data_IF_250638083587
#
_entry.id   IF_250638083587
#
_cell.length_a   1.000
_cell.length_b   1.000
_cell.length_c   1.000
_cell.angle_alpha   90.00
_cell.angle_beta   90.00
_cell.angle_gamma   90.00
#
_symmetry.space_group_name_H-M   'P 1'
#
loop_
_entity.id
_entity.type
_entity.pdbx_description
1 polymer ?
#
# COMPACT_ATOMS: atom_id res chain seq x y z
N UNK A 1 -12.90 -1.24 15.91
CA UNK A 1 -13.72 -0.34 14.85
C UNK A 1 -13.42 -1.18 13.86
N UNK A 2 -14.02 -1.91 12.99
CA UNK A 2 -13.26 -2.47 11.64
C UNK A 2 -14.05 -1.05 10.50
N UNK A 3 -12.57 -0.52 9.98
CA UNK A 3 -12.94 0.14 8.90
C UNK A 3 -13.64 -0.17 7.53
N UNK A 4 -14.88 0.27 7.20
CA UNK A 4 -15.64 -0.26 5.76
C UNK A 4 -14.74 0.06 5.07
N UNK A 5 -13.89 0.05 3.97
CA UNK A 5 -13.13 0.44 2.65
C UNK A 5 -14.67 -0.59 1.40
N UNK A 6 -15.04 0.54 0.68
CA UNK A 6 -15.80 0.66 -0.01
C UNK A 6 -14.52 -0.50 -1.42
N UNK A 7 -15.26 -1.59 -1.93
CA UNK A 7 -14.91 -2.33 -2.93
C UNK A 7 -13.05 -1.76 -3.90
N UNK A 8 -13.58 -0.70 -4.36
CA UNK A 8 -12.62 0.01 -5.03
C UNK A 8 -11.11 0.68 -4.38
N UNK A 9 -11.49 0.64 -2.81
CA UNK A 9 -10.34 1.31 -1.70
C UNK A 9 -9.85 0.04 -1.47
N UNK A 10 -10.43 -0.92 -1.23
CA UNK A 10 -9.76 -2.29 -1.21
C UNK A 10 -8.73 -2.61 -1.96
N UNK A 11 -8.98 -2.92 -3.52
CA UNK A 11 -8.58 -3.08 -4.56
C UNK A 11 -7.37 -2.13 -4.27
N UNK A 12 -7.55 -0.57 -4.18
CA UNK A 12 -6.75 0.25 -4.27
C UNK A 12 -5.46 -0.30 -2.93
N UNK A 13 -6.00 -0.09 -1.95
CA UNK A 13 -5.12 -0.32 -0.87
C UNK A 13 -4.09 -2.31 -1.40
N UNK A 14 -4.78 -2.92 -1.82
CA UNK A 14 -3.95 -4.20 -2.21
C UNK A 14 -3.04 -3.95 -3.18
N UNK A 15 -3.24 -3.10 -4.53
CA UNK A 15 -2.59 -2.75 -5.58
C UNK A 15 -1.28 -2.07 -4.82
N UNK A 16 -1.42 -0.88 -3.85
CA UNK A 16 -0.84 -0.30 -2.72
C UNK A 16 0.62 -1.21 -1.92
N UNK A 17 -0.21 -2.05 -1.55
CA UNK A 17 0.43 -3.15 -0.71
C UNK A 17 1.28 -3.97 -1.52
N UNK A 18 0.74 -4.73 -2.81
CA UNK A 18 1.57 -5.49 -3.68
C UNK A 18 2.71 -4.18 -4.17
N UNK A 19 2.92 -3.10 -4.16
CA UNK A 19 3.96 -2.65 -5.08
C UNK A 19 5.16 -2.28 -4.40
N UNK A 20 6.24 -2.95 -4.52
CA UNK A 20 7.39 -2.59 -2.89
C UNK A 20 7.93 -1.10 -3.11
N UNK A 21 7.52 -0.19 -3.84
CA UNK A 21 7.92 1.25 -3.92
C UNK A 21 7.29 1.88 -2.94
N UNK A 22 6.04 1.34 -2.60
CA UNK A 22 4.64 2.43 -1.94
C UNK A 22 5.00 2.15 -0.26
N UNK A 23 5.55 3.26 0.22
CA UNK A 23 5.02 3.16 1.82
C UNK A 23 4.30 3.03 2.65
N UNK A 24 4.31 1.97 3.57
CA UNK A 24 3.27 2.06 4.44
C UNK A 24 2.50 3.05 5.04
N UNK A 25 3.75 4.49 5.14
CA UNK A 25 3.53 5.49 5.77
C UNK A 25 2.47 6.06 4.91
N UNK A 26 2.64 5.58 3.66
CA UNK A 26 1.70 6.60 1.98
C UNK A 26 0.55 5.88 2.28
N UNK A 27 0.18 4.74 2.77
CA UNK A 27 -1.19 4.03 2.63
C UNK A 27 -1.86 4.45 3.72
N UNK A 28 -0.73 4.39 4.81
CA UNK A 28 -1.08 5.15 6.59
C UNK A 28 -2.34 6.59 5.60
N UNK A 29 -1.38 7.32 5.37
CA UNK A 29 -1.67 9.05 5.05
C UNK A 29 -2.82 8.91 4.43
N UNK A 30 -3.07 8.29 2.98
CA UNK A 30 -4.16 8.17 2.06
C UNK A 30 -5.50 7.30 2.73
N UNK A 31 -5.29 6.30 3.45
CA UNK A 31 -6.40 5.42 3.77
C UNK A 31 -6.70 5.77 5.75
N UNK A 32 -5.80 6.32 5.99
CA UNK A 32 -5.67 6.20 7.35
C UNK A 32 -5.53 5.06 7.97
N UNK A 33 -4.98 4.15 7.94
CA UNK A 33 -4.64 2.58 8.11
C UNK A 33 -3.24 2.64 8.38
N UNK A 34 -3.38 1.78 9.82
CA UNK A 34 -1.43 1.19 9.37
C UNK A 34 -1.48 0.03 9.47
N UNK A 35 0.45 -0.33 9.74
CA UNK A 35 0.66 -1.90 8.41
C UNK A 35 0.10 -2.53 9.46
N UNK A 36 -0.38 -3.16 10.13
CA UNK A 36 -0.93 -3.87 10.93
C UNK A 36 -2.66 -3.97 10.44
N UNK A 37 -3.30 -3.12 9.98
CA UNK A 37 -4.45 -3.38 9.34
C UNK A 37 -4.13 -3.83 7.79
N UNK A 38 -2.76 -3.07 7.34
CA UNK A 38 -2.84 -3.45 5.87
C UNK A 38 -2.74 -5.07 5.48
N UNK A 39 -1.91 -5.83 6.66
CA UNK A 39 -1.57 -6.65 6.94
C UNK A 39 -2.50 -7.96 6.67
N UNK A 40 -3.79 -7.51 8.03
CA UNK A 40 -4.56 -8.16 8.05
C UNK A 40 -5.44 -8.07 7.12
N UNK A 41 -6.07 -6.80 6.10
CA UNK A 41 -6.89 -6.78 4.95
C UNK A 41 -6.21 -7.88 4.03
N UNK A 42 -4.81 -7.95 3.71
CA UNK A 42 -3.80 -8.57 2.02
C UNK A 42 -4.15 -9.97 2.96
N UNK A 43 -4.32 -10.50 4.31
CA UNK A 43 -4.50 -12.08 4.71
C UNK A 43 -5.84 -12.16 4.19
N UNK A 44 -6.94 -11.51 4.39
CA UNK A 44 -8.21 -11.49 4.53
C UNK A 44 -8.52 -11.58 2.68
N UNK A 45 -7.69 -11.33 1.85
CA UNK A 45 -8.32 -10.38 0.77
C UNK A 45 -7.85 -12.11 -0.73
N UNK A 46 -6.30 -12.12 -0.29
CA UNK A 46 -5.30 -13.07 -0.93
C UNK A 46 -5.50 -14.09 -0.47
N UNK A 47 -5.18 -15.09 -1.75
CA UNK A 47 -4.80 -16.60 -1.45
C UNK A 47 -3.82 -16.57 -0.71
N UNK A 48 -3.58 -17.73 0.35
CA UNK A 48 -2.88 -18.05 1.68
C UNK A 48 -1.05 -17.75 0.54
N UNK A 49 -1.08 -18.43 -0.86
CA UNK A 49 0.09 -18.93 -1.42
C UNK A 49 0.73 -17.33 -1.96
N UNK A 50 -0.27 -16.41 -2.36
CA UNK A 50 -0.11 -15.47 -2.38
C UNK A 50 0.44 -14.02 -1.58
N UNK A 51 -0.54 -14.58 0.02
CA UNK A 51 0.27 -14.04 0.71
C UNK A 51 1.07 -14.09 1.51
N UNK A 52 1.91 -15.27 1.26
CA UNK A 52 3.15 -16.02 1.96
C UNK A 52 4.02 -15.36 1.24
N UNK A 53 3.58 -15.25 -0.13
CA UNK A 53 5.29 -14.62 -0.91
C UNK A 53 5.06 -12.92 -0.49
N UNK A 54 4.21 -12.36 -0.80
CA UNK A 54 3.62 -11.04 -0.06
C UNK A 54 4.65 -10.43 1.28
N UNK A 55 4.45 -11.68 2.05
CA UNK A 55 5.64 -11.67 3.09
C UNK A 55 6.59 -11.90 3.63
N UNK A 56 7.17 -12.74 2.14
CA UNK A 56 8.33 -12.79 2.37
C UNK A 56 8.90 -11.78 1.79
N UNK A 57 8.40 -10.92 0.82
CA UNK A 57 9.12 -9.56 0.24
C UNK A 57 9.24 -8.74 0.73
N UNK A 58 7.76 -8.44 1.67
CA UNK A 58 7.57 -7.39 2.76
C UNK A 58 9.34 -7.47 3.70
N UNK A 59 9.37 -8.50 4.57
CA UNK A 59 10.60 -8.97 5.32
C UNK A 59 11.35 -9.18 5.07
N UNK A 60 12.04 -9.45 4.13
CA UNK A 60 13.21 -9.53 3.38
C UNK A 60 14.12 -8.48 2.65
N UNK A 61 13.64 -7.48 3.02
CA UNK A 61 14.38 -6.08 2.68
C UNK A 61 14.51 -5.92 0.89
N UNK A 62 14.02 -6.46 0.49
CA UNK A 62 13.53 -6.71 -0.95
C UNK A 62 12.94 -5.30 -1.20
N UNK A 63 12.05 -5.06 -0.28
CA UNK A 63 10.63 -3.82 0.30
C UNK A 63 11.14 -3.03 0.15
N UNK A 64 11.17 -1.47 -0.36
CA UNK A 64 11.40 0.10 0.19
C UNK A 64 10.66 0.71 0.91
N UNK A 65 9.59 0.36 1.69
CA UNK A 65 8.38 0.59 1.70
C UNK A 65 8.63 0.93 3.20
N UNK A 66 10.04 1.74 3.53
CA UNK A 66 10.21 2.64 4.52
C UNK A 66 10.72 3.98 4.23
N UNK A 67 10.14 4.93 4.24
CA UNK A 67 10.72 6.13 4.07
C UNK A 67 12.21 6.51 3.76
N UNK A 68 12.42 6.11 5.45
CA UNK A 68 14.10 6.24 5.79
C UNK A 68 15.01 5.09 4.86
N UNK A 69 14.47 4.24 4.01
CA UNK A 69 15.16 3.14 3.79
C UNK A 69 15.22 3.32 2.08
N UNK A 70 14.39 4.17 1.60
CA UNK A 70 14.34 5.24 0.07
C UNK A 70 15.59 5.57 -0.42
N UNK A 71 16.20 5.66 -1.93
CA UNK A 71 16.84 6.14 -2.76
C UNK A 71 16.14 7.83 -2.92
N UNK A 72 17.00 8.90 -2.38
CA UNK A 72 16.13 10.07 -2.90
C UNK A 72 15.72 10.53 -4.09
N UNK A 73 16.76 9.78 -5.48
CA UNK A 73 16.68 9.77 -6.46
C UNK A 73 15.47 9.58 -6.93
N UNK A 74 14.41 8.13 -6.36
CA UNK A 74 13.20 7.94 -6.54
C UNK A 74 12.19 8.92 -6.82
N UNK A 75 12.08 9.72 -7.91
CA UNK A 75 10.38 10.93 -7.58
C UNK A 75 9.45 9.98 -8.07
N UNK A 76 9.47 9.24 -8.39
CA UNK A 76 7.84 8.83 -8.78
C UNK A 76 7.50 8.23 -7.46
N UNK A 77 6.29 8.58 -7.17
CA UNK A 77 5.33 8.14 -5.74
C UNK A 77 4.42 7.31 -5.99
N UNK A 78 4.12 7.16 -7.71
CA UNK A 78 3.03 6.26 -8.00
C UNK A 78 3.41 5.17 -9.39
N UNK A 79 2.63 4.17 -9.52
CA UNK A 79 2.76 3.36 -10.48
C UNK A 79 1.99 3.53 -11.72
N UNK A 80 2.50 3.44 -12.95
CA UNK A 80 2.17 3.23 -13.52
C UNK A 80 0.53 3.41 -14.52
N UNK A 81 0.43 1.59 -13.26
CA UNK A 81 -1.11 1.47 -13.87
C UNK A 81 -2.42 1.88 -12.53
N UNK A 82 -1.14 2.77 -11.72
CA UNK A 82 -2.33 3.69 -10.43
C UNK A 82 -3.31 4.80 -11.80
N UNK A 83 -4.41 4.18 -11.52
CA UNK A 83 -5.35 5.41 -12.05
C UNK A 83 -5.63 6.72 -10.97
N UNK A 84 -5.86 7.23 -11.34
CA UNK A 84 -5.86 9.10 -11.02
C UNK A 84 -7.18 9.05 -9.88
N UNK A 85 -7.05 8.22 -8.89
CA UNK A 85 -8.31 8.84 -7.56
C UNK A 85 -8.61 10.06 -7.42
N UNK A 86 -9.47 10.98 -8.09
CA UNK A 86 -10.05 12.01 -7.77
C UNK A 86 -10.79 12.45 -6.48
N UNK A 87 -10.80 11.21 -5.89
CA UNK A 87 -11.12 11.52 -4.20
C UNK A 87 -9.93 11.48 -3.34
N UNK A 88 -8.78 11.99 -3.89
CA UNK A 88 -7.20 12.48 -3.08
C UNK A 88 -7.76 14.07 -2.23
N UNK A 89 -8.08 13.65 -0.93
CA UNK A 89 -8.83 14.24 -0.13
C UNK A 89 -7.72 15.59 0.04
N UNK A 90 -6.55 15.66 -0.81
CA UNK A 90 -5.73 16.71 -1.63
C UNK A 90 -6.44 17.09 -2.71
N UNK A 91 -7.45 17.79 -2.77
CA UNK A 91 -7.68 18.82 -3.43
C UNK A 91 -6.81 19.50 -3.53
N UNK A 92 -5.89 20.20 -4.06
CA UNK A 92 -5.12 21.75 -4.05
C UNK A 92 -4.79 22.23 -2.85
N UNK A 93 -3.54 22.08 -3.07
CA UNK A 93 -2.70 23.67 -1.98
C UNK A 93 -1.28 23.50 -2.36
#
# INVERSE_FOLDING_TARGET
>A
MKKEFNLEQKDRIIEMAWEDRTPFEAIKFQFSINESEVIELMRTELKQSSFKLWRKRVNSGVSRKHLMKRNPEIARFKCSRQRTISHNKISKR
#
